data_IF_193247479658
#
_entry.id   IF_193247479658
#
_cell.length_a   1.000
_cell.length_b   1.000
_cell.length_c   1.000
_cell.angle_alpha   90.00
_cell.angle_beta   90.00
_cell.angle_gamma   90.00
#
_symmetry.space_group_name_H-M   'P 1'
#
loop_
_entity.id
_entity.type
_entity.pdbx_description
1 polymer ?
#
# COMPACT_ATOMS: atom_id res chain seq x y z
N UNK A 1 -12.27 19.19 26.34
CA UNK A 1 -12.33 19.55 25.31
C UNK A 1 -11.45 18.50 23.82
N UNK A 2 -12.40 18.33 22.82
CA UNK A 2 -11.42 17.42 22.08
C UNK A 2 -10.84 18.22 21.01
N UNK A 3 -9.40 18.10 21.36
CA UNK A 3 -8.21 19.24 20.94
C UNK A 3 -8.29 18.44 19.16
N UNK A 4 -8.50 19.70 18.26
CA UNK A 4 -8.50 19.08 16.62
C UNK A 4 -6.73 19.40 16.87
N UNK A 5 -6.37 18.02 15.95
CA UNK A 5 -4.62 18.06 15.69
C UNK A 5 -4.87 17.92 13.80
N UNK A 6 -4.00 19.21 13.99
CA UNK A 6 -3.87 19.11 12.42
C UNK A 6 -2.72 18.17 11.99
N UNK A 7 -3.42 17.79 10.77
CA UNK A 7 -2.29 16.27 10.53
C UNK A 7 -2.36 16.53 8.83
N UNK A 8 -1.00 16.35 8.23
CA UNK A 8 -0.90 16.57 6.98
C UNK A 8 -0.52 15.13 6.00
N UNK A 9 -1.07 14.74 4.91
CA UNK A 9 -1.18 13.57 4.29
C UNK A 9 -0.49 13.93 3.25
N UNK A 10 0.33 12.78 2.30
CA UNK A 10 0.39 12.96 0.90
C UNK A 10 0.22 11.56 0.36
N UNK A 11 -0.46 11.47 -0.79
CA UNK A 11 -1.23 10.19 -1.06
C UNK A 11 -0.47 9.99 -2.51
N UNK A 12 0.05 9.08 -3.19
CA UNK A 12 0.59 8.87 -4.51
C UNK A 12 0.23 7.14 -4.83
N UNK A 13 -0.19 7.32 -5.70
CA UNK A 13 -0.58 5.74 -6.71
C UNK A 13 0.47 5.63 -7.89
N UNK A 14 0.59 4.43 -8.51
CA UNK A 14 0.63 4.26 -9.89
C UNK A 14 1.78 4.82 -10.25
N UNK A 15 3.07 4.35 -9.70
CA UNK A 15 4.23 5.56 -9.80
C UNK A 15 4.54 4.56 -10.93
N UNK A 16 4.38 2.91 -11.42
CA UNK A 16 4.91 2.03 -12.54
C UNK A 16 6.77 1.85 -12.19
N UNK A 17 7.23 2.15 -11.13
CA UNK A 17 8.67 1.69 -11.33
C UNK A 17 9.32 3.38 -12.07
N UNK A 18 8.22 4.54 -11.24
CA UNK A 18 9.27 5.74 -11.89
C UNK A 18 8.85 6.69 -10.28
N UNK A 19 9.56 7.75 -11.14
CA UNK A 19 9.53 8.95 -10.14
C UNK A 19 8.38 10.19 -10.45
N UNK A 20 7.49 9.75 -9.57
CA UNK A 20 5.82 10.21 -9.52
C UNK A 20 6.33 12.21 -9.53
N UNK A 21 7.00 12.30 -8.40
CA UNK A 21 7.35 14.25 -7.84
C UNK A 21 8.87 14.22 -8.39
N UNK A 22 9.43 15.09 -9.49
CA UNK A 22 10.35 15.82 -9.71
C UNK A 22 11.20 16.11 -8.31
N UNK A 23 10.85 16.42 -7.21
CA UNK A 23 11.39 17.29 -5.96
C UNK A 23 10.27 16.94 -5.14
N UNK A 24 10.14 15.96 -3.72
CA UNK A 24 8.73 15.52 -2.94
C UNK A 24 9.10 16.98 -2.14
N UNK A 25 7.68 17.15 -1.54
CA UNK A 25 7.63 18.46 -0.78
C UNK A 25 8.98 18.72 0.05
N UNK A 26 9.08 19.96 0.32
CA UNK A 26 10.36 20.50 1.67
C UNK A 26 9.93 20.77 2.97
N UNK A 27 8.27 20.63 2.53
CA UNK A 27 7.55 20.82 4.17
C UNK A 27 8.01 19.41 4.99
N UNK A 28 7.49 19.15 6.05
CA UNK A 28 6.92 17.86 6.80
C UNK A 28 5.70 17.54 6.69
N UNK A 29 5.81 16.40 6.71
CA UNK A 29 4.25 15.30 6.33
C UNK A 29 4.12 14.29 7.37
N UNK A 30 2.64 13.92 7.79
CA UNK A 30 2.59 13.24 9.30
C UNK A 30 2.19 11.80 8.65
N UNK A 31 1.67 11.59 7.10
CA UNK A 31 1.68 10.64 6.90
C UNK A 31 1.93 10.73 5.18
N UNK A 32 2.93 9.30 4.75
CA UNK A 32 2.71 9.91 3.11
C UNK A 32 1.79 8.14 3.17
N UNK A 33 1.34 8.25 1.88
CA UNK A 33 0.65 6.43 1.47
C UNK A 33 0.63 6.34 -0.08
N UNK A 34 1.51 5.58 -0.43
CA UNK A 34 1.11 4.75 -1.98
C UNK A 34 0.31 3.68 -2.25
N UNK A 35 -0.56 4.06 -2.85
CA UNK A 35 -2.36 3.49 -3.01
C UNK A 35 -2.26 2.36 -3.96
N UNK A 36 -1.40 1.62 -4.20
CA UNK A 36 -1.04 0.49 -5.33
C UNK A 36 0.07 0.74 -6.62
N UNK A 37 0.63 -0.49 -7.50
CA UNK A 37 1.00 -0.35 -8.62
C UNK A 37 2.33 0.55 -8.61
N UNK A 38 3.48 -0.21 -7.61
CA UNK A 38 4.80 0.16 -7.13
C UNK A 38 5.57 0.04 -8.61
N UNK A 39 5.28 -0.86 -9.17
CA UNK A 39 5.90 -1.52 -10.47
C UNK A 39 5.16 -1.69 -11.79
N UNK A 40 5.29 -1.55 -12.74
CA UNK A 40 4.84 -2.47 -14.28
C UNK A 40 5.10 -3.55 -14.44
N UNK A 41 6.08 -4.35 -13.87
CA UNK A 41 6.36 -5.72 -14.07
C UNK A 41 6.89 -6.36 -13.04
N UNK A 42 6.91 -5.81 -11.52
CA UNK A 42 7.02 -6.33 -10.31
C UNK A 42 8.60 -6.56 -10.54
N UNK A 43 9.67 -5.88 -11.35
CA UNK A 43 10.49 -6.29 -10.82
C UNK A 43 11.47 -5.08 -9.78
N UNK A 44 12.46 -6.18 -9.24
CA UNK A 44 13.45 -5.54 -8.07
C UNK A 44 13.72 -4.26 -8.34
N UNK A 45 13.66 -3.83 -9.38
CA UNK A 45 14.75 -2.53 -9.66
C UNK A 45 13.76 -1.83 -9.60
N UNK A 46 12.40 -1.80 -10.03
CA UNK A 46 11.20 -0.78 -10.05
C UNK A 46 10.96 -0.49 -8.69
N UNK A 47 11.03 -1.82 -8.04
CA UNK A 47 10.53 -1.75 -6.13
C UNK A 47 11.33 -0.57 -5.53
N UNK A 48 13.07 -0.95 -6.43
CA UNK A 48 13.80 -0.03 -5.21
C UNK A 48 13.36 1.10 -5.71
N UNK A 49 13.54 1.67 -7.07
CA UNK A 49 13.32 3.09 -7.68
C UNK A 49 12.00 3.42 -7.21
N UNK A 50 10.92 3.10 -6.95
CA UNK A 50 9.43 3.74 -6.06
C UNK A 50 10.03 3.74 -4.72
N UNK A 51 10.48 2.85 -3.90
CA UNK A 51 10.74 2.72 -2.52
C UNK A 51 11.97 3.65 -2.14
N UNK A 52 12.73 4.11 -3.07
CA UNK A 52 14.11 5.28 -3.17
C UNK A 52 13.24 6.65 -2.74
N UNK A 53 12.15 6.82 -3.73
CA UNK A 53 11.39 7.97 -3.81
C UNK A 53 10.63 8.34 -2.81
N UNK A 54 10.11 7.21 -2.23
CA UNK A 54 9.40 7.21 -0.53
C UNK A 54 10.30 7.68 0.44
N UNK A 55 11.30 6.84 0.10
CA UNK A 55 12.46 7.61 1.33
C UNK A 55 12.71 8.97 1.50
N UNK A 56 12.59 9.96 0.05
CA UNK A 56 13.10 11.13 -0.33
C UNK A 56 12.00 11.60 0.77
N UNK A 57 10.88 11.34 0.57
CA UNK A 57 9.62 12.35 1.37
C UNK A 57 9.72 12.24 3.05
N UNK A 58 9.78 13.34 3.19
CA UNK A 58 9.90 13.84 4.48
C UNK A 58 8.57 13.81 5.35
N UNK A 59 8.45 12.49 5.82
CA UNK A 59 7.74 11.72 6.30
C UNK A 59 7.49 10.97 7.52
N UNK A 60 6.68 11.24 8.79
CA UNK A 60 7.20 10.37 9.80
C UNK A 60 6.29 9.05 9.60
N UNK A 61 5.65 8.72 9.10
CA UNK A 61 4.87 7.48 8.56
C UNK A 61 4.65 7.27 7.35
N UNK A 62 5.27 6.53 6.49
CA UNK A 62 5.28 6.11 5.47
C UNK A 62 4.30 4.29 4.65
N UNK A 63 2.87 4.62 4.33
CA UNK A 63 2.39 3.32 4.10
C UNK A 63 2.04 3.36 2.87
N UNK A 64 2.14 1.79 2.61
CA UNK A 64 2.77 1.21 0.71
C UNK A 64 1.92 0.14 0.68
N UNK A 65 0.75 -0.15 -0.06
CA UNK A 65 -0.46 -0.74 -0.63
C UNK A 65 -0.03 -1.43 -1.88
N UNK A 66 0.01 -2.45 -2.41
CA UNK A 66 0.78 -3.38 -3.22
C UNK A 66 -0.82 -3.42 -4.25
N UNK A 67 -0.31 -3.38 -5.53
CA UNK A 67 -1.48 -3.06 -6.61
C UNK A 67 -1.59 -4.23 -7.38
N UNK A 68 -2.20 -4.18 -8.68
CA UNK A 68 -2.18 -5.65 -9.16
C UNK A 68 -0.40 -5.59 -9.92
N UNK A 69 -0.12 -4.85 -10.77
CA UNK A 69 1.31 -4.71 -11.18
C UNK A 69 2.64 -5.48 -9.89
N UNK A 70 1.92 -5.23 -8.89
CA UNK A 70 3.33 -5.89 -8.04
C UNK A 70 3.47 -6.96 -7.01
N UNK A 71 2.67 -8.14 -8.30
CA UNK A 71 2.77 -9.54 -7.77
C UNK A 71 3.68 -10.49 -7.73
N UNK A 72 5.11 -9.70 -7.41
CA UNK A 72 5.71 -10.35 -6.71
C UNK A 72 6.39 -10.35 -5.30
N UNK A 73 5.02 -9.06 -4.56
CA UNK A 73 5.24 -8.93 -3.03
C UNK A 73 3.67 -10.32 -2.50
N UNK A 74 3.23 -10.98 -3.35
CA UNK A 74 2.33 -11.76 -3.26
C UNK A 74 2.62 -13.17 -4.02
N UNK A 75 3.66 -13.36 -3.60
CA UNK A 75 4.54 -14.70 -3.70
C UNK A 75 3.63 -15.40 -3.89
N UNK A 76 2.39 -15.94 -2.90
CA UNK A 76 2.08 -16.73 -2.90
C UNK A 76 0.42 -16.76 -3.07
N UNK A 77 -0.40 -15.64 -3.78
CA UNK A 77 -0.93 -15.55 -4.39
C UNK A 77 -0.85 -15.31 -6.03
N UNK A 78 -0.09 -15.63 -6.63
CA UNK A 78 0.69 -15.38 -7.84
C UNK A 78 0.65 -17.19 -7.94
N UNK A 79 1.51 -17.72 -7.40
CA UNK A 79 1.50 -19.36 -7.39
C UNK A 79 0.33 -20.15 -7.00
N UNK A 80 -1.03 -19.27 -6.45
CA UNK A 80 -2.12 -20.39 -6.21
C UNK A 80 -2.93 -20.00 -7.00
N UNK A 81 -3.06 -18.71 -7.72
CA UNK A 81 -4.12 -18.40 -8.71
C UNK A 81 -3.55 -18.89 -9.96
N UNK A 82 -2.60 -18.91 -10.32
CA UNK A 82 -1.77 -20.17 -11.31
C UNK A 82 -1.99 -21.43 -11.23
N UNK A 83 -2.09 -22.02 -9.75
CA UNK A 83 -2.41 -23.51 -9.13
C UNK A 83 -4.10 -23.49 -9.40
N UNK A 84 -4.88 -22.72 -8.94
CA UNK A 84 -5.90 -23.15 -8.44
C UNK A 84 -7.49 -22.73 -8.77
N UNK A 85 -6.92 -22.19 -10.56
CA UNK A 85 -8.51 -21.84 -11.17
C UNK A 85 -8.93 -23.33 -11.25
N UNK A 86 -10.26 -23.55 -10.32
CA UNK A 86 -11.34 -24.30 -9.85
C UNK A 86 -11.10 -25.29 -9.20
N UNK A 87 -11.91 -25.31 -8.19
CA UNK A 87 -13.05 -24.77 -7.45
C UNK A 87 -12.61 -24.11 -6.75
N UNK A 88 -13.45 -22.69 -6.31
CA UNK A 88 -13.23 -21.58 -4.98
C UNK A 88 -12.64 -22.00 -3.89
N UNK A 89 -11.38 -20.95 -3.81
CA UNK A 89 -10.94 -21.20 -2.22
C UNK A 89 -11.55 -20.26 -0.51
N UNK A 90 -11.56 -21.08 -0.25
CA UNK A 90 -11.80 -21.65 1.09
C UNK A 90 -11.36 -19.81 2.35
N UNK A 91 -12.74 -19.41 3.09
CA UNK A 91 -11.90 -18.31 3.45
C UNK A 91 -10.52 -18.16 4.95
N UNK A 92 -10.15 -19.78 5.22
CA UNK A 92 -9.45 -19.70 6.40
C UNK A 92 -7.83 -19.61 5.35
N UNK A 93 -7.84 -19.91 3.98
CA UNK A 93 -7.04 -20.11 3.14
C UNK A 93 -6.82 -19.14 2.59
N UNK A 94 -7.57 -18.24 2.26
CA UNK A 94 -7.79 -16.61 1.75
C UNK A 94 -7.02 -15.87 3.01
N UNK A 95 -7.40 -16.03 4.16
CA UNK A 95 -6.63 -15.08 5.58
C UNK A 95 -5.25 -15.35 5.75
N UNK A 96 -5.24 -16.91 5.51
CA UNK A 96 -3.46 -17.39 5.26
C UNK A 96 -2.69 -16.70 4.32
N UNK A 97 -3.43 -16.60 3.36
CA UNK A 97 -3.15 -16.30 1.29
C UNK A 97 -2.72 -14.83 1.35
N UNK A 98 -3.81 -14.51 1.71
CA UNK A 98 -3.36 -12.69 1.96
C UNK A 98 -4.07 -12.00 2.86
N UNK A 99 -3.48 -12.46 3.88
CA UNK A 99 -3.23 -12.10 5.70
C UNK A 99 -4.52 -11.77 5.71
N UNK A 100 -4.53 -11.02 7.38
CA UNK A 100 -5.19 -10.69 8.13
C UNK A 100 -6.31 -9.40 7.86
N UNK A 101 -7.10 -9.37 7.87
CA UNK A 101 -8.05 -7.70 7.25
C UNK A 101 -8.48 -6.82 9.54
N UNK A 102 -8.43 -5.92 9.52
CA UNK A 102 -8.80 -5.76 10.53
C UNK A 102 -8.10 -3.56 10.75
N UNK A 103 -8.19 -3.02 12.09
CA UNK A 103 -8.07 -1.81 12.33
C UNK A 103 -6.58 -2.20 12.54
N UNK A 104 -5.45 -1.19 12.21
CA UNK A 104 -4.73 -1.07 12.44
C UNK A 104 -4.41 0.69 13.24
N UNK A 105 -3.65 0.82 14.40
CA UNK A 105 -3.97 2.41 15.45
C UNK A 105 -2.56 2.88 14.86
N UNK A 106 -1.96 3.77 14.57
CA UNK A 106 -0.44 4.54 14.06
C UNK A 106 -0.62 5.69 15.80
N UNK A 107 0.27 6.25 16.22
CA UNK A 107 0.03 7.35 17.07
C UNK A 107 1.37 8.09 16.62
N UNK A 108 1.08 9.07 15.77
CA UNK A 108 2.09 9.86 14.89
C UNK A 108 2.52 10.92 15.53
N UNK A 109 3.68 11.77 15.46
CA UNK A 109 4.35 12.42 16.15
C UNK A 109 3.50 14.19 16.35
N UNK A 110 2.73 14.34 15.74
CA UNK A 110 2.10 15.53 16.11
C UNK A 110 0.80 14.82 16.99
N UNK A 111 0.96 13.64 17.50
CA UNK A 111 -0.07 13.49 18.58
C UNK A 111 -0.65 12.82 18.79
N UNK A 112 -1.70 12.74 16.90
CA UNK A 112 -2.82 12.52 16.35
C UNK A 112 -2.67 10.51 16.17
N UNK A 113 -3.87 10.12 16.62
CA UNK A 113 -3.68 8.78 16.29
C UNK A 113 -4.81 8.51 15.07
N UNK A 114 -3.78 7.87 13.85
CA UNK A 114 -3.93 7.49 13.01
C UNK A 114 -4.64 5.86 13.11
N UNK A 115 -6.10 5.17 12.50
CA UNK A 115 -7.08 3.94 12.53
C UNK A 115 -7.20 4.30 10.80
N UNK A 116 -6.22 2.99 10.38
CA UNK A 116 -5.83 2.24 9.06
C UNK A 116 -6.97 1.06 9.34
N UNK A 117 -8.14 1.02 8.37
CA UNK A 117 -8.32 -0.33 8.31
C UNK A 117 -8.03 -0.98 7.06
N UNK A 118 -7.17 -2.27 7.22
CA UNK A 118 -6.52 -3.22 5.99
C UNK A 118 -7.35 -4.28 5.75
N UNK A 119 -8.10 -4.40 4.29
CA UNK A 119 -8.64 -5.84 4.04
C UNK A 119 -8.03 -6.35 2.76
N UNK A 120 -7.61 -7.67 2.67
CA UNK A 120 -6.61 -8.09 1.20
C UNK A 120 -8.34 -8.54 -0.01
N UNK A 121 -9.46 -8.42 0.59
CA UNK A 121 -10.90 -7.90 -0.05
C UNK A 121 -10.84 -6.97 -0.72
N UNK A 122 -10.25 -7.21 -2.08
CA UNK A 122 -11.17 -5.83 -2.95
C UNK A 122 -11.76 -6.70 -3.55
N UNK A 123 -13.50 -5.98 -3.83
CA UNK A 123 -14.32 -6.75 -4.55
C UNK A 123 -14.22 -6.75 -6.02
N UNK A 124 -13.91 -7.21 -7.18
CA UNK A 124 -14.07 -7.26 -8.37
C UNK A 124 -15.09 -6.80 -8.94
N UNK A 125 -15.19 -5.20 -8.69
CA UNK A 125 -16.47 -4.47 -9.25
C UNK A 125 -15.98 -3.25 -10.57
N UNK A 126 -15.85 -3.48 -11.39
CA UNK A 126 -15.71 -2.84 -12.71
C UNK A 126 -15.36 -2.90 -13.57
N UNK A 127 -14.89 -3.77 -14.29
CA UNK A 127 -14.75 -3.88 -15.65
C UNK A 127 -15.96 -4.09 -16.36
N UNK A 128 -16.49 -2.75 -16.96
CA UNK A 128 -17.84 -2.57 -17.67
C UNK A 128 -17.44 -2.26 -19.18
#
# INVERSE_FOLDING_TARGET
MATNISTTFLIMSDSHGKQLLSKPPAEHIDVAIHCGDLTQESKLDEFKTTLRHLQDVNADLKLVIAGNHDFTLDVPAFESIVRNTRPPLEPELVRKTYGDYGSYEFKLRNGALLRVYASPYTPSLGDS
#
